data_IF_434981735242
#
_entry.id   IF_434981735242
#
_cell.length_a   1.000
_cell.length_b   1.000
_cell.length_c   1.000
_cell.angle_alpha   90.00
_cell.angle_beta   90.00
_cell.angle_gamma   90.00
#
_symmetry.space_group_name_H-M   'P 1'
#
loop_
_entity.id
_entity.type
_entity.pdbx_description
1 polymer ?
#
# COMPACT_ATOMS: atom_id res chain seq x y z
N UNK A 1 1.34 -5.13 -22.83
CA UNK A 1 1.65 -3.41 -22.13
C UNK A 1 2.80 -3.66 -21.53
N UNK A 2 3.49 -2.63 -21.88
CA UNK A 2 4.87 -1.95 -22.00
C UNK A 2 4.55 -1.57 -20.28
N UNK A 3 5.17 -1.56 -19.16
CA UNK A 3 5.19 -1.23 -17.90
C UNK A 3 5.42 0.17 -17.58
N UNK A 4 4.96 0.63 -17.30
CA UNK A 4 5.47 2.63 -17.11
C UNK A 4 6.48 2.28 -16.16
N UNK A 5 7.53 2.29 -16.47
CA UNK A 5 8.94 2.62 -15.65
C UNK A 5 8.70 3.40 -13.94
N UNK A 6 7.62 4.50 -14.24
CA UNK A 6 7.57 5.04 -13.18
C UNK A 6 6.99 4.45 -12.11
N UNK A 7 6.40 3.32 -11.97
CA UNK A 7 5.48 2.66 -11.22
C UNK A 7 6.50 1.49 -10.36
N UNK A 8 7.56 1.74 -9.07
CA UNK A 8 8.22 1.26 -8.64
C UNK A 8 7.01 0.88 -7.86
N UNK A 9 7.06 -0.74 -7.29
CA UNK A 9 6.18 -1.67 -6.78
C UNK A 9 6.92 -2.82 -5.76
N UNK A 10 6.59 -3.62 -4.75
CA UNK A 10 7.62 -4.33 -4.37
C UNK A 10 6.23 -5.51 -3.98
N UNK A 11 6.28 -6.75 -4.63
CA UNK A 11 5.40 -7.85 -4.17
C UNK A 11 5.53 -8.37 -3.14
N UNK A 12 4.88 -7.96 -1.63
CA UNK A 12 5.08 -8.49 -0.32
C UNK A 12 4.62 -9.87 -0.09
N UNK A 13 4.35 -10.68 -1.02
CA UNK A 13 4.32 -12.13 -1.05
C UNK A 13 4.04 -12.67 -1.85
N UNK A 14 4.66 -14.10 -2.44
CA UNK A 14 4.66 -15.20 -2.95
C UNK A 14 5.23 -16.31 -3.25
N UNK A 15 5.79 -17.12 -3.87
CA UNK A 15 5.95 -18.44 -3.73
C UNK A 15 7.18 -18.63 -5.00
N UNK A 16 7.85 -17.86 -5.08
CA UNK A 16 8.89 -18.06 -6.62
C UNK A 16 9.90 -19.58 -6.52
N UNK A 17 9.58 -20.19 -4.97
CA UNK A 17 10.32 -21.03 -5.18
C UNK A 17 9.48 -22.59 -5.17
N UNK A 18 8.19 -22.21 -5.64
CA UNK A 18 7.43 -23.51 -5.87
C UNK A 18 7.69 -23.92 -7.46
N UNK A 19 7.49 -25.18 -7.30
CA UNK A 19 7.53 -26.25 -8.54
C UNK A 19 7.21 -25.72 -9.99
N UNK A 20 6.34 -24.97 -9.99
CA UNK A 20 5.45 -24.03 -10.87
C UNK A 20 6.41 -23.50 -11.77
N UNK A 21 7.30 -22.15 -11.28
CA UNK A 21 8.50 -21.73 -11.43
C UNK A 21 9.56 -22.30 -12.09
N UNK A 22 9.81 -23.56 -11.55
CA UNK A 22 11.22 -24.18 -11.53
C UNK A 22 12.01 -23.42 -13.31
N UNK A 23 10.91 -23.81 -14.21
CA UNK A 23 11.67 -24.29 -15.94
C UNK A 23 11.95 -22.77 -16.00
N UNK A 24 11.15 -21.95 -15.54
CA UNK A 24 10.77 -20.46 -16.34
C UNK A 24 11.09 -19.40 -15.51
N UNK A 25 11.96 -19.26 -14.49
CA UNK A 25 11.84 -18.25 -12.97
C UNK A 25 12.61 -17.40 -13.57
N UNK A 26 13.54 -16.98 -14.61
CA UNK A 26 14.39 -16.26 -14.89
C UNK A 26 13.29 -15.44 -15.97
N UNK A 27 12.35 -15.88 -16.60
CA UNK A 27 11.44 -15.30 -17.78
C UNK A 27 10.37 -14.85 -16.54
N UNK A 28 10.13 -15.33 -16.00
CA UNK A 28 9.62 -14.60 -14.61
C UNK A 28 9.41 -13.38 -14.28
N UNK A 29 10.89 -13.27 -13.72
CA UNK A 29 11.06 -12.23 -12.62
C UNK A 29 11.68 -11.15 -14.05
N UNK A 30 12.27 -11.16 -15.14
CA UNK A 30 12.36 -10.53 -16.39
C UNK A 30 11.16 -9.68 -16.98
N UNK A 31 9.67 -10.51 -16.64
CA UNK A 31 8.44 -10.06 -16.91
C UNK A 31 8.02 -8.84 -16.16
N UNK A 32 8.53 -9.51 -14.40
CA UNK A 32 8.18 -8.69 -13.40
C UNK A 32 8.80 -7.06 -13.59
N UNK A 33 10.14 -7.10 -13.53
CA UNK A 33 10.60 -6.26 -14.09
C UNK A 33 10.47 -5.43 -14.75
N UNK A 34 9.97 -5.98 -16.19
CA UNK A 34 9.28 -4.75 -17.05
C UNK A 34 8.13 -4.25 -16.74
N UNK A 35 7.51 -4.71 -15.49
CA UNK A 35 6.15 -4.67 -15.47
C UNK A 35 6.11 -3.33 -14.07
N UNK A 36 7.38 -3.57 -13.36
CA UNK A 36 7.66 -2.04 -12.41
C UNK A 36 8.01 -3.18 -11.56
N UNK A 37 8.12 -4.23 -11.15
CA UNK A 37 8.15 -4.57 -9.84
C UNK A 37 9.56 -5.10 -9.23
N UNK A 38 10.07 -4.31 -8.87
CA UNK A 38 11.28 -4.49 -8.13
C UNK A 38 11.85 -4.84 -7.09
N UNK A 39 10.88 -5.53 -6.16
CA UNK A 39 11.48 -6.74 -5.31
C UNK A 39 10.17 -7.44 -5.02
N UNK A 40 10.38 -8.77 -4.77
CA UNK A 40 9.38 -9.80 -4.50
C UNK A 40 9.81 -10.93 -3.07
N UNK A 41 8.68 -10.74 -2.13
CA UNK A 41 9.01 -11.04 -0.57
C UNK A 41 8.47 -12.87 -1.07
N UNK A 42 9.50 -13.66 -1.29
CA UNK A 42 9.43 -15.15 -1.36
C UNK A 42 9.12 -15.94 0.40
N UNK A 43 8.20 -16.22 0.12
CA UNK A 43 7.54 -17.16 1.66
C UNK A 43 7.73 -18.37 1.11
N UNK A 44 8.13 -19.12 2.88
CA UNK A 44 8.15 -20.68 2.47
C UNK A 44 7.18 -21.10 2.82
N UNK A 45 6.36 -22.33 2.82
CA UNK A 45 5.66 -23.26 2.86
C UNK A 45 5.94 -24.60 4.10
N UNK A 46 6.99 -25.30 4.38
CA UNK A 46 7.72 -25.87 4.89
C UNK A 46 9.29 -25.73 5.04
N UNK A 47 10.34 -26.12 5.34
CA UNK A 47 11.48 -26.31 5.98
C UNK A 47 11.83 -27.40 4.60
N UNK A 48 11.85 -27.42 3.79
CA UNK A 48 12.35 -27.88 2.14
C UNK A 48 12.37 -27.01 1.30
N UNK A 49 11.73 -25.96 1.53
CA UNK A 49 11.61 -24.51 0.47
C UNK A 49 12.99 -23.71 1.04
N UNK A 50 13.30 -23.88 2.09
CA UNK A 50 14.33 -23.00 3.05
C UNK A 50 15.52 -22.87 1.72
N UNK A 51 16.34 -23.64 1.78
CA UNK A 51 17.41 -23.72 1.05
C UNK A 51 17.03 -23.38 -0.93
N UNK A 52 15.81 -23.43 -0.81
CA UNK A 52 15.64 -23.71 -2.37
C UNK A 52 15.51 -22.07 -2.41
N UNK A 53 14.60 -20.89 -1.46
CA UNK A 53 14.17 -19.83 -1.29
C UNK A 53 16.01 -18.86 -1.29
N UNK A 54 16.52 -19.37 -0.06
CA UNK A 54 18.01 -19.38 -0.54
C UNK A 54 18.52 -18.98 -1.07
N UNK A 55 18.63 -20.60 -1.89
CA UNK A 55 19.54 -20.37 -3.59
C UNK A 55 18.49 -19.24 -4.79
N UNK A 56 17.26 -19.10 -4.76
CA UNK A 56 17.16 -18.25 -5.53
C UNK A 56 17.40 -16.61 -5.21
N UNK A 57 17.28 -16.11 -3.68
CA UNK A 57 18.09 -15.03 -3.32
C UNK A 57 19.55 -14.93 -3.87
N UNK A 58 20.29 -15.97 -3.88
CA UNK A 58 22.05 -15.90 -4.69
C UNK A 58 21.95 -15.75 -5.67
N UNK A 59 20.99 -16.47 -6.48
CA UNK A 59 20.68 -16.05 -8.26
C UNK A 59 20.13 -14.80 -8.52
N UNK A 60 19.04 -13.97 -7.70
CA UNK A 60 18.67 -12.70 -8.10
C UNK A 60 18.19 -11.53 -6.84
N UNK A 61 19.85 -11.36 -6.01
CA UNK A 61 19.95 -10.66 -4.93
C UNK A 61 19.15 -9.60 -4.97
N UNK A 62 18.80 -9.00 -5.58
CA UNK A 62 18.20 -8.02 -5.95
C UNK A 62 16.83 -7.73 -5.54
N UNK A 63 16.28 -8.72 -6.13
CA UNK A 63 14.66 -9.31 -6.63
C UNK A 63 14.05 -10.12 -5.99
N UNK A 64 14.56 -11.36 -5.62
CA UNK A 64 14.03 -12.01 -4.21
C UNK A 64 14.54 -12.00 -2.66
N UNK A 65 13.70 -11.66 -2.41
CA UNK A 65 13.77 -12.10 -0.37
C UNK A 65 13.31 -12.42 0.02
N UNK A 66 14.31 -13.55 0.77
CA UNK A 66 13.78 -14.40 1.43
C UNK A 66 13.15 -14.48 2.62
N UNK A 67 11.75 -14.69 2.63
CA UNK A 67 10.96 -15.09 4.32
C UNK A 67 10.86 -16.87 4.29
N UNK A 68 11.33 -16.99 5.75
CA UNK A 68 11.44 -19.09 6.48
C UNK A 68 10.23 -18.32 7.30
N UNK A 69 9.83 -19.65 7.32
CA UNK A 69 8.80 -20.08 8.61
C UNK A 69 7.98 -21.73 8.05
N UNK A 70 7.10 -21.46 8.78
CA UNK A 70 6.22 -22.87 8.66
C UNK A 70 4.47 -22.75 8.60
N UNK A 71 4.39 -22.94 7.65
CA UNK A 71 2.75 -22.43 6.98
C UNK A 71 1.81 -23.42 7.97
N UNK A 72 0.24 -23.19 8.19
CA UNK A 72 -0.32 -24.19 8.71
C UNK A 72 -0.41 -25.33 8.47
N UNK A 73 -0.77 -25.83 6.75
CA UNK A 73 -0.87 -26.72 6.01
C UNK A 73 0.49 -26.97 5.27
N UNK A 74 1.01 -28.26 5.54
CA UNK A 74 2.04 -28.79 4.70
C UNK A 74 1.70 -29.84 3.89
N UNK A 75 2.20 -29.91 2.34
CA UNK A 75 2.05 -30.67 1.83
C UNK A 75 2.77 -32.38 2.01
N UNK A 76 2.25 -33.38 1.51
CA UNK A 76 2.55 -34.54 1.71
C UNK A 76 3.03 -35.48 0.58
N UNK A 77 3.89 -36.34 0.71
CA UNK A 77 4.43 -36.84 -0.45
C UNK A 77 3.60 -37.33 -1.53
N UNK A 78 2.65 -38.02 -1.18
CA UNK A 78 0.97 -38.62 -1.81
C UNK A 78 0.45 -37.35 -2.62
N UNK A 79 0.74 -36.06 -2.49
CA UNK A 79 0.30 -34.82 -2.73
C UNK A 79 -0.99 -34.44 -2.58
N UNK A 80 -1.47 -35.14 -0.98
CA UNK A 80 -2.52 -34.62 -0.36
C UNK A 80 -1.81 -33.83 0.48
N UNK A 81 -2.83 -32.62 1.29
CA UNK A 81 -2.40 -31.59 2.58
C UNK A 81 -2.59 -31.78 3.84
N UNK A 82 -1.77 -31.90 4.66
CA UNK A 82 -2.31 -31.65 6.22
C UNK A 82 -2.11 -31.27 7.21
N UNK A 83 -3.01 -31.00 8.36
CA UNK A 83 -2.21 -29.71 9.01
C UNK A 83 -1.36 -30.21 9.94
N UNK A 84 -0.57 -28.94 9.63
CA UNK A 84 0.87 -29.10 10.19
C UNK A 84 1.11 -29.28 11.49
N UNK A 85 2.86 -29.99 12.11
CA UNK A 85 2.69 -30.59 13.22
C UNK A 85 4.19 -29.95 14.14
N UNK A 86 4.22 -30.48 15.40
CA UNK A 86 5.58 -30.29 16.02
C UNK A 86 6.76 -30.34 15.33
N UNK A 87 6.71 -31.73 14.60
CA UNK A 87 7.74 -32.23 14.25
C UNK A 87 8.15 -31.09 13.06
N UNK A 88 7.55 -30.79 12.11
CA UNK A 88 7.45 -29.67 10.44
C UNK A 88 8.09 -28.42 11.58
N UNK A 89 7.69 -27.54 12.74
CA UNK A 89 8.53 -26.74 13.15
C UNK A 89 9.89 -26.89 14.02
N UNK A 90 10.29 -28.50 14.13
CA UNK A 90 11.30 -28.70 15.22
C UNK A 90 12.37 -29.10 13.66
N UNK A 91 12.17 -29.46 12.83
CA UNK A 91 13.18 -29.60 11.79
C UNK A 91 13.48 -27.89 10.78
N UNK A 92 12.55 -26.88 11.14
CA UNK A 92 12.24 -25.72 10.28
C UNK A 92 13.31 -24.95 11.49
N UNK A 93 13.52 -25.02 12.68
CA UNK A 93 13.90 -23.92 13.75
C UNK A 93 15.34 -23.78 13.38
N UNK A 94 16.73 -25.03 13.68
CA UNK A 94 17.74 -24.74 13.19
C UNK A 94 18.14 -24.03 11.73
N UNK A 95 17.56 -24.26 11.10
CA UNK A 95 17.42 -23.66 9.76
C UNK A 95 17.56 -22.01 9.15
N UNK A 96 16.05 -21.75 10.41
CA UNK A 96 15.49 -20.14 10.68
C UNK A 96 16.88 -19.66 11.38
N UNK A 97 17.14 -20.58 12.48
CA UNK A 97 18.37 -19.93 13.58
C UNK A 97 19.56 -19.68 12.22
N UNK A 98 19.62 -20.55 11.60
CA UNK A 98 21.28 -20.33 10.89
C UNK A 98 20.66 -19.58 9.91
N UNK A 99 19.73 -19.02 8.82
CA UNK A 99 19.57 -17.90 8.41
C UNK A 99 18.62 -17.01 8.53
N UNK A 100 18.80 -16.47 10.23
CA UNK A 100 17.76 -15.33 10.75
C UNK A 100 18.68 -14.17 10.25
N UNK A 101 19.83 -13.53 9.65
CA UNK A 101 20.58 -12.79 9.13
C UNK A 101 20.29 -12.47 7.95
N UNK A 102 19.82 -13.22 7.23
CA UNK A 102 19.81 -13.39 5.68
C UNK A 102 17.74 -13.18 5.21
N UNK A 103 17.17 -13.41 6.32
CA UNK A 103 15.99 -13.13 5.55
C UNK A 103 15.24 -11.74 6.19
N UNK A 104 14.25 -11.92 5.57
CA UNK A 104 13.35 -10.08 5.60
C UNK A 104 12.16 -10.38 6.46
N UNK A 105 11.61 -11.78 6.93
CA UNK A 105 10.67 -12.00 7.47
C UNK A 105 10.47 -13.21 8.08
N UNK A 106 9.80 -13.79 9.05
CA UNK A 106 9.30 -14.86 9.26
C UNK A 106 8.08 -15.42 8.67
N UNK A 107 7.89 -15.71 7.72
CA UNK A 107 6.85 -16.27 7.03
C UNK A 107 7.38 -17.35 6.01
N UNK A 108 6.19 -17.98 5.68
CA UNK A 108 4.73 -17.73 5.83
C UNK A 108 4.39 -18.46 7.14
N UNK A 109 3.78 -17.97 8.43
CA UNK A 109 3.05 -18.27 9.17
C UNK A 109 2.04 -18.23 9.45
N UNK A 110 0.81 -18.51 10.41
CA UNK A 110 -0.44 -18.33 10.68
C UNK A 110 -1.33 -19.75 10.89
N UNK A 111 -3.06 -19.28 10.72
CA UNK A 111 -4.17 -20.05 10.91
C UNK A 111 -4.81 -20.55 9.44
N UNK A 112 -5.25 -21.88 9.39
CA UNK A 112 -5.77 -22.23 8.35
C UNK A 112 -6.59 -23.26 8.45
N UNK A 113 -8.23 -22.74 8.84
CA UNK A 113 -8.94 -23.38 9.92
C UNK A 113 -10.35 -23.83 8.60
N UNK A 114 -9.61 -24.49 7.90
CA UNK A 114 -10.65 -24.44 6.17
C UNK A 114 -10.60 -26.20 6.64
N UNK A 115 -12.00 -26.33 6.83
CA UNK A 115 -12.18 -28.14 7.43
C UNK A 115 -11.55 -29.47 6.74
N UNK A 116 -11.20 -28.73 5.72
CA UNK A 116 -10.15 -29.98 4.69
C UNK A 116 -9.02 -30.16 5.38
N UNK A 117 -8.04 -29.31 5.97
CA UNK A 117 -6.99 -29.41 6.43
C UNK A 117 -6.87 -29.68 8.06
N UNK A 118 -7.76 -28.44 8.83
CA UNK A 118 -7.98 -28.66 10.10
C UNK A 118 -9.12 -28.93 10.65
N UNK A 119 -9.32 -30.47 11.44
CA UNK A 119 -10.60 -31.54 11.30
C UNK A 119 -10.95 -31.59 13.12
N UNK A 120 -10.22 -31.39 13.55
CA UNK A 120 -10.12 -31.59 15.29
C UNK A 120 -9.94 -30.31 15.42
N UNK A 121 -10.16 -29.75 16.84
CA UNK A 121 -9.74 -29.07 18.10
C UNK A 121 -8.32 -28.76 18.26
N UNK A 122 -7.61 -30.17 18.43
CA UNK A 122 -6.22 -30.54 18.66
C UNK A 122 -5.75 -30.15 17.51
N UNK A 123 -6.26 -30.38 16.19
CA UNK A 123 -5.40 -29.61 14.92
C UNK A 123 -5.17 -27.69 15.11
N UNK A 124 -6.65 -27.42 16.12
CA UNK A 124 -6.48 -26.08 16.26
C UNK A 124 -5.51 -25.19 17.19
N UNK A 125 -5.71 -26.25 17.85
CA UNK A 125 -4.75 -25.37 18.94
C UNK A 125 -2.83 -26.18 18.85
N UNK A 126 -2.72 -27.26 17.61
CA UNK A 126 -1.02 -27.59 17.16
C UNK A 126 -1.35 -26.14 16.74
N UNK A 127 -1.88 -25.60 15.66
CA UNK A 127 -1.45 -24.13 14.61
C UNK A 127 -1.45 -23.47 15.18
N UNK A 128 -2.07 -22.87 16.21
CA UNK A 128 -1.97 -21.96 17.76
C UNK A 128 -0.69 -22.14 18.38
N UNK A 129 -0.18 -22.97 18.46
CA UNK A 129 1.30 -23.49 19.18
C UNK A 129 2.65 -23.18 18.67
N UNK A 130 2.55 -23.26 17.17
CA UNK A 130 3.12 -23.61 16.31
C UNK A 130 3.20 -21.98 15.31
N UNK A 131 2.26 -21.10 16.00
CA UNK A 131 2.15 -19.74 15.79
C UNK A 131 2.63 -19.48 16.58
N UNK A 132 2.51 -19.49 17.46
CA UNK A 132 3.07 -18.46 18.91
C UNK A 132 4.64 -18.79 18.91
N UNK A 133 5.13 -19.70 18.77
CA UNK A 133 6.47 -20.35 18.55
C UNK A 133 7.36 -19.63 17.98
N UNK A 134 6.61 -19.14 16.34
CA UNK A 134 7.32 -18.75 15.21
C UNK A 134 6.94 -16.90 15.58
N UNK A 135 5.92 -16.43 16.51
CA UNK A 135 6.30 -14.80 16.80
C UNK A 135 7.23 -14.84 17.68
N UNK A 136 7.21 -15.66 18.55
CA UNK A 136 8.43 -15.41 19.75
C UNK A 136 10.10 -15.55 18.67
N UNK A 137 10.03 -16.35 17.70
CA UNK A 137 11.20 -16.22 16.83
C UNK A 137 11.37 -14.96 16.40
N UNK A 138 10.20 -14.73 16.09
CA UNK A 138 10.50 -13.29 15.44
C UNK A 138 10.71 -12.09 15.98
N UNK A 139 10.13 -12.21 17.61
CA UNK A 139 10.70 -10.81 18.31
C UNK A 139 12.61 -11.52 18.83
N UNK A 140 12.53 -12.78 18.58
CA UNK A 140 13.84 -12.92 19.32
C UNK A 140 14.98 -11.70 18.38
N UNK A 141 14.54 -12.49 17.09
CA UNK A 141 15.60 -12.01 15.78
C UNK A 141 14.75 -11.01 15.00
N UNK A 142 14.22 -10.11 15.76
CA UNK A 142 13.35 -8.91 15.16
C UNK A 142 13.30 -8.85 13.88
N UNK A 143 12.90 -9.66 13.40
CA UNK A 143 11.60 -9.89 12.28
C UNK A 143 10.15 -9.78 12.08
N UNK A 144 9.96 -9.13 11.01
CA UNK A 144 8.31 -9.07 10.71
C UNK A 144 7.87 -10.31 10.38
N UNK A 145 6.57 -10.62 10.49
CA UNK A 145 5.50 -11.47 9.92
C UNK A 145 5.15 -11.56 9.00
N UNK A 146 5.02 -12.68 8.17
CA UNK A 146 4.18 -12.86 7.12
C UNK A 146 3.26 -13.93 7.22
N UNK A 147 1.80 -13.40 7.19
CA UNK A 147 0.91 -13.98 8.23
C UNK A 147 -0.10 -14.44 7.20
N UNK A 148 -0.86 -15.86 7.36
CA UNK A 148 -1.61 -16.44 6.77
C UNK A 148 -2.89 -16.34 7.33
N UNK A 149 -4.27 -16.43 7.44
CA UNK A 149 -4.99 -16.65 8.20
C UNK A 149 -6.34 -17.01 7.48
N UNK A 150 -6.40 -17.71 6.82
CA UNK A 150 -7.82 -18.48 5.95
C UNK A 150 -8.80 -19.04 6.83
N UNK A 151 -9.91 -18.56 6.77
CA UNK A 151 -10.89 -19.15 7.39
C UNK A 151 -10.79 -18.95 9.36
N UNK A 152 -9.40 -18.28 9.21
CA UNK A 152 -9.41 -17.85 10.78
C UNK A 152 -8.81 -16.27 11.28
N UNK A 153 -9.24 -15.51 10.36
CA UNK A 153 -9.26 -14.11 10.43
C UNK A 153 -8.89 -13.53 11.59
N UNK A 154 -10.00 -14.07 12.38
CA UNK A 154 -10.87 -13.25 13.99
C UNK A 154 -9.77 -13.89 14.88
N UNK A 155 -9.28 -15.70 14.78
CA UNK A 155 -8.48 -15.62 15.98
C UNK A 155 -6.85 -15.66 15.29
N UNK A 156 -6.63 -16.01 14.36
CA UNK A 156 -5.07 -15.34 14.32
C UNK A 156 -5.00 -13.97 14.94
N UNK A 157 -5.82 -12.88 14.56
CA UNK A 157 -5.17 -11.12 14.80
C UNK A 157 -5.12 -11.18 16.53
N UNK A 158 -6.44 -12.19 17.21
CA UNK A 158 -6.64 -12.04 18.79
C UNK A 158 -5.25 -12.79 19.20
N UNK A 159 -4.75 -14.13 18.65
CA UNK A 159 -3.39 -14.45 18.65
C UNK A 159 -2.40 -13.25 18.64
N UNK A 160 -2.57 -13.20 17.54
CA UNK A 160 -1.11 -12.09 17.41
C UNK A 160 -1.17 -10.86 18.54
N UNK A 161 -2.33 -10.70 18.95
CA UNK A 161 -2.03 -9.40 19.59
C UNK A 161 -1.93 -10.01 20.96
N UNK A 162 -2.62 -10.81 21.50
CA UNK A 162 -1.77 -11.70 22.63
C UNK A 162 -0.92 -12.01 22.73
N UNK A 163 0.52 -12.22 22.04
CA UNK A 163 1.47 -12.46 21.71
C UNK A 163 1.99 -11.11 21.80
N UNK A 164 1.32 -10.36 21.77
CA UNK A 164 2.37 -8.83 21.58
C UNK A 164 2.62 -8.64 20.13
N UNK A 165 2.94 -9.55 19.25
CA UNK A 165 3.54 -9.30 17.81
C UNK A 165 3.16 -7.69 17.19
N UNK A 166 4.36 -7.12 16.49
CA UNK A 166 4.56 -6.08 15.77
C UNK A 166 4.94 -6.23 14.30
N UNK A 167 4.97 -5.43 13.31
CA UNK A 167 5.07 -5.74 12.32
C UNK A 167 4.87 -7.31 11.95
N UNK A 168 3.32 -7.12 11.58
CA UNK A 168 2.90 -7.83 10.87
C UNK A 168 2.22 -7.67 9.47
N UNK A 169 2.40 -8.58 8.60
CA UNK A 169 1.22 -8.60 7.88
C UNK A 169 0.61 -9.76 7.39
N UNK A 170 -0.73 -9.36 7.62
CA UNK A 170 -1.87 -10.48 7.06
C UNK A 170 -1.73 -10.39 5.48
N UNK A 171 -1.46 -11.27 5.03
CA UNK A 171 -2.00 -11.61 3.45
C UNK A 171 -2.93 -11.98 3.10
N UNK A 172 -3.53 -11.33 1.85
CA UNK A 172 -4.44 -12.31 1.16
C UNK A 172 -6.20 -12.56 1.84
N UNK A 173 -5.91 -11.43 2.88
CA UNK A 173 -6.66 -11.54 4.42
C UNK A 173 -8.48 -12.10 3.71
N UNK A 174 -9.19 -13.33 4.26
CA UNK A 174 -10.63 -13.77 3.08
C UNK A 174 -11.43 -13.14 4.15
N UNK A 175 -11.04 -12.15 5.66
CA UNK A 175 -12.13 -12.06 6.44
C UNK A 175 -13.00 -10.97 6.17
N UNK A 176 -14.24 -10.80 7.61
CA UNK A 176 -14.48 -9.66 7.30
C UNK A 176 -14.32 -8.21 7.54
N UNK A 177 -14.19 -7.18 6.58
CA UNK A 177 -13.41 -6.26 7.12
C UNK A 177 -13.84 -5.54 8.75
N UNK A 178 -14.53 -5.98 9.15
CA UNK A 178 -15.02 -5.63 10.88
C UNK A 178 -13.76 -6.15 11.41
N UNK A 179 -13.60 -7.31 11.03
CA UNK A 179 -12.08 -8.03 11.49
C UNK A 179 -10.85 -7.26 11.91
N UNK A 180 -10.89 -6.88 10.30
CA UNK A 180 -9.34 -6.49 9.41
C UNK A 180 -9.37 -4.81 10.12
N UNK A 181 -10.47 -4.24 10.48
CA UNK A 181 -10.19 -2.92 11.60
C UNK A 181 -9.93 -3.43 12.88
N UNK A 182 -9.41 -4.45 13.38
CA UNK A 182 -9.18 -4.73 14.86
C UNK A 182 -7.57 -4.79 14.54
N UNK A 183 -7.44 -5.37 13.12
CA UNK A 183 -6.10 -5.32 13.14
C UNK A 183 -5.19 -4.35 12.76
N UNK A 184 -5.82 -3.51 11.90
CA UNK A 184 -5.42 -1.68 11.63
C UNK A 184 -5.29 -1.23 12.81
N UNK A 185 -6.08 -1.64 13.87
CA UNK A 185 -6.22 -0.55 15.36
C UNK A 185 -4.76 -1.28 15.50
N UNK A 186 -4.37 -2.80 15.64
CA UNK A 186 -2.86 -3.29 16.51
C UNK A 186 -1.96 -2.65 15.14
N UNK A 187 -1.93 -2.21 14.98
CA UNK A 187 -0.95 -1.72 13.75
C UNK A 187 -0.30 -2.83 12.54
N UNK A 188 -1.70 -3.65 12.22
CA UNK A 188 -0.94 -4.42 10.91
C UNK A 188 -1.13 -4.36 9.57
N UNK A 189 -0.19 -5.02 8.86
CA UNK A 189 -0.32 -4.38 7.11
C UNK A 189 -1.45 -5.87 6.73
N UNK A 190 -2.28 -5.08 5.48
CA UNK A 190 -2.62 -6.32 4.60
C UNK A 190 -2.03 -6.06 3.52
N UNK A 191 -1.79 -7.01 2.33
CA UNK A 191 -1.54 -7.04 0.90
C UNK A 191 -2.83 -7.41 0.32
N UNK A 192 -2.75 -6.96 -0.68
CA UNK A 192 -3.73 -7.41 -1.57
C UNK A 192 -3.52 -7.89 -2.65
N UNK A 193 -4.25 -8.94 -3.31
CA UNK A 193 -3.86 -9.79 -4.53
C UNK A 193 -4.56 -9.37 -5.66
N UNK A 194 -4.14 -9.98 -7.09
CA UNK A 194 -4.56 -9.43 -8.05
C UNK A 194 -6.18 -10.52 -8.05
N UNK A 195 -6.43 -11.82 -7.29
CA UNK A 195 -7.74 -11.96 -7.18
C UNK A 195 -8.56 -10.82 -6.85
N UNK A 196 -8.19 -9.46 -6.30
CA UNK A 196 -9.43 -8.70 -6.04
C UNK A 196 -10.06 -8.28 -7.31
N UNK A 197 -10.11 -8.45 -8.54
CA UNK A 197 -10.61 -8.45 -9.79
C UNK A 197 -12.29 -9.64 -9.93
N UNK A 198 -12.01 -10.58 -9.21
CA UNK A 198 -12.77 -11.60 -8.95
C UNK A 198 -13.44 -11.77 -7.55
N UNK A 199 -12.99 -11.14 -6.61
CA UNK A 199 -13.49 -11.47 -5.50
C UNK A 199 -14.32 -9.87 -4.77
N UNK A 200 -15.49 -9.89 -4.20
CA UNK A 200 -16.09 -8.76 -3.59
C UNK A 200 -15.94 -8.44 -2.36
N UNK A 201 -16.00 -9.69 -2.04
CA UNK A 201 -14.89 -9.57 0.05
C UNK A 201 -14.16 -9.06 -0.11
N UNK A 202 -12.76 -9.15 -1.29
CA UNK A 202 -11.42 -8.04 -1.08
C UNK A 202 -11.57 -6.60 -1.57
N UNK A 203 -12.99 -6.91 -2.81
CA UNK A 203 -13.39 -5.36 -2.71
C UNK A 203 -13.97 -4.62 -1.78
N UNK A 204 -14.79 -5.46 -1.15
CA UNK A 204 -15.72 -4.30 0.28
C UNK A 204 -14.50 -4.43 1.40
N UNK A 205 -13.42 -5.28 1.65
CA UNK A 205 -12.16 -5.15 2.42
C UNK A 205 -11.46 -3.46 1.74
N UNK A 206 -10.66 -3.62 0.90
CA UNK A 206 -9.71 -2.25 0.40
C UNK A 206 -10.93 -1.41 0.44
N UNK A 207 -12.09 -1.15 0.49
CA UNK A 207 -12.99 -0.19 0.29
C UNK A 207 -12.85 0.79 1.72
N UNK A 208 -12.95 -0.39 2.85
CA UNK A 208 -12.67 0.07 4.38
C UNK A 208 -11.69 0.35 5.02
N UNK A 209 -10.39 -0.49 4.51
CA UNK A 209 -9.03 -0.12 4.99
C UNK A 209 -8.16 1.05 4.20
N UNK A 210 -7.60 1.68 5.51
CA UNK A 210 -6.63 2.82 4.84
C UNK A 210 -5.68 2.39 3.83
N UNK A 211 -5.48 3.51 2.96
CA UNK A 211 -3.89 3.06 1.87
C UNK A 211 -2.90 3.08 3.05
N UNK A 212 -2.72 3.28 3.68
CA UNK A 212 -1.20 3.86 4.66
C UNK A 212 -1.02 2.03 5.23
N UNK A 213 -2.12 1.26 5.49
CA UNK A 213 -1.66 0.03 5.96
C UNK A 213 -2.27 -1.05 5.00
N UNK A 214 -1.99 -0.85 3.81
CA UNK A 214 -2.12 -1.73 2.45
C UNK A 214 -0.51 -1.81 1.62
N UNK A 215 -0.82 -3.29 1.59
CA UNK A 215 0.88 -3.71 0.39
C UNK A 215 0.29 -4.14 -0.60
N UNK A 216 1.02 -4.34 -1.54
CA UNK A 216 0.29 -5.19 -2.70
C UNK A 216 0.97 -6.85 -2.72
N UNK A 217 0.27 -7.59 -3.13
CA UNK A 217 1.33 -8.94 -3.03
C UNK A 217 0.74 -9.72 -5.00
N UNK A 218 1.09 -10.50 -4.71
CA UNK A 218 0.83 -11.85 -6.03
C UNK A 218 0.06 -12.81 -5.60
N UNK A 219 0.63 -13.55 -4.64
CA UNK A 219 0.40 -14.68 -3.84
C UNK A 219 0.49 -15.59 -4.54
N UNK A 220 1.45 -15.64 -5.76
CA UNK A 220 2.10 -16.41 -6.87
C UNK A 220 2.70 -17.74 -6.49
N UNK A 221 1.99 -18.45 -7.17
CA UNK A 221 1.55 -19.24 -8.23
C UNK A 221 0.14 -18.94 -7.91
N UNK A 222 -0.70 -18.72 -6.84
CA UNK A 222 -2.10 -18.87 -6.51
C UNK A 222 -3.03 -17.59 -7.00
N UNK A 223 -3.75 -16.98 -6.18
CA UNK A 223 -4.68 -16.01 -6.59
C UNK A 223 -4.68 -15.39 -7.86
N UNK A 224 -4.43 -15.85 -9.26
CA UNK A 224 -4.30 -15.17 -9.93
C UNK A 224 -5.62 -14.41 -10.39
N UNK A 225 -5.77 -13.54 -10.92
CA UNK A 225 -6.56 -12.56 -11.53
C UNK A 225 -8.21 -13.68 -12.25
N UNK A 226 -8.10 -14.53 -12.98
CA UNK A 226 -8.33 -15.64 -13.93
C UNK A 226 -8.13 -16.70 -13.11
N UNK A 227 -8.74 -17.47 -12.51
CA UNK A 227 -9.50 -18.89 -12.01
C UNK A 227 -8.70 -20.03 -12.90
N UNK A 228 -7.87 -20.93 -12.25
CA UNK A 228 -6.96 -22.31 -12.76
C UNK A 228 -6.01 -21.53 -13.80
N UNK A 229 -5.79 -20.32 -14.03
CA UNK A 229 -4.21 -19.89 -14.62
C UNK A 229 -3.12 -19.85 -13.10
N UNK A 230 -1.72 -19.96 -13.66
CA UNK A 230 -0.86 -19.44 -12.78
C UNK A 230 -0.63 -18.25 -12.92
N UNK A 231 -0.49 -17.65 -11.73
CA UNK A 231 -0.36 -16.40 -11.49
C UNK A 231 0.98 -16.30 -11.82
N UNK A 232 1.76 -14.61 -11.96
CA UNK A 232 2.75 -14.08 -11.85
C UNK A 232 3.22 -12.45 -11.26
N UNK A 233 4.01 -12.52 -10.81
CA UNK A 233 5.01 -11.24 -9.72
C UNK A 233 3.93 -9.59 -10.21
N UNK A 234 4.27 -9.92 -11.89
CA UNK A 234 3.81 -8.76 -12.63
C UNK A 234 2.29 -8.20 -12.42
N UNK A 235 1.38 -9.25 -11.72
CA UNK A 235 0.07 -8.89 -11.69
C UNK A 235 -0.22 -8.07 -10.78
N UNK A 236 0.58 -8.17 -9.95
CA UNK A 236 0.61 -7.31 -8.66
C UNK A 236 0.00 -5.60 -9.26
N UNK A 237 0.85 -5.41 -10.50
CA UNK A 237 -0.19 -4.18 -11.04
C UNK A 237 -1.92 -3.97 -11.65
N UNK A 238 -2.07 -5.45 -11.58
CA UNK A 238 -3.45 -4.62 -11.03
C UNK A 238 -4.55 -5.21 -9.60
N UNK A 239 -3.45 -5.74 -9.18
CA UNK A 239 -4.25 -4.91 -7.75
C UNK A 239 -3.66 -3.35 -7.39
N UNK A 240 -2.84 -2.78 -8.23
CA UNK A 240 -2.77 -0.94 -7.60
C UNK A 240 -3.58 -0.86 -8.49
N UNK A 241 -3.93 -1.10 -10.01
CA UNK A 241 -4.87 -0.24 -10.59
C UNK A 241 -6.22 -0.74 -10.18
N UNK A 242 -6.68 -2.03 -9.58
CA UNK A 242 -8.13 -1.81 -8.39
C UNK A 242 -8.00 -1.02 -7.79
N UNK A 243 -6.99 -1.29 -6.57
CA UNK A 243 -7.04 -0.50 -5.47
C UNK A 243 -7.31 1.04 -5.54
N UNK A 244 -6.52 1.80 -6.42
CA UNK A 244 -6.45 2.99 -7.10
C UNK A 244 -8.01 3.43 -7.61
N UNK A 245 -8.74 2.59 -8.56
CA UNK A 245 -9.85 2.79 -8.66
C UNK A 245 -11.00 2.96 -7.68
N UNK A 246 -10.31 2.15 -6.82
CA UNK A 246 -11.89 1.83 -5.46
C UNK A 246 -11.62 3.07 -4.25
N UNK A 247 -10.01 3.65 -4.70
CA UNK A 247 -9.83 4.86 -3.70
C UNK A 247 -9.71 5.92 -4.19
N UNK A 248 -10.26 5.86 -5.63
CA UNK A 248 -10.44 7.52 -6.42
C UNK A 248 -8.98 8.17 -6.19
N UNK A 249 -7.65 7.33 -6.75
CA UNK A 249 -6.33 8.12 -6.51
C UNK A 249 -5.98 7.86 -7.79
N UNK A 250 -4.20 8.01 -7.69
CA UNK A 250 -3.66 7.35 -9.39
C UNK A 250 -3.00 6.20 -8.57
N UNK A 251 -2.35 5.20 -9.88
CA UNK A 251 -2.43 4.20 -9.51
C UNK A 251 -0.35 4.45 -9.26
N UNK A 252 0.36 5.38 -9.55
CA UNK A 252 1.33 5.44 -9.07
C UNK A 252 1.57 5.92 -7.61
N UNK A 253 -0.08 6.48 -7.25
CA UNK A 253 -0.07 6.81 -5.28
C UNK A 253 0.02 5.72 -4.78
N UNK A 254 -1.01 4.56 -5.42
CA UNK A 254 -1.23 3.82 -4.93
C UNK A 254 0.39 2.81 -4.48
N UNK A 255 1.71 2.73 -5.65
CA UNK A 255 2.61 2.35 -5.75
C UNK A 255 3.66 2.92 -5.06
N UNK A 256 3.85 4.07 -4.80
CA UNK A 256 4.19 4.62 -4.12
C UNK A 256 3.72 4.28 -2.33
N UNK A 257 2.82 4.87 -1.96
CA UNK A 257 2.25 4.41 -0.34
C UNK A 257 2.59 2.77 -0.46
N UNK A 258 2.00 1.84 -0.99
CA UNK A 258 2.17 0.06 -0.58
C UNK A 258 3.77 -0.24 -0.51
N UNK A 259 4.53 1.20 -1.55
CA UNK A 259 6.17 0.49 -1.35
C UNK A 259 6.53 1.09 -0.03
N UNK A 260 6.43 2.20 0.31
CA UNK A 260 6.56 2.99 1.45
C UNK A 260 6.03 2.39 3.00
N UNK A 261 5.16 1.54 2.70
CA UNK A 261 4.54 0.46 3.98
C UNK A 261 5.60 -0.90 3.86
N UNK A 262 5.64 -1.14 2.82
CA UNK A 262 6.60 -2.40 3.05
C UNK A 262 8.07 -2.39 3.28
N UNK A 263 8.45 -0.80 3.31
CA UNK A 263 9.81 -0.24 3.74
C UNK A 263 9.46 -0.41 5.29
N UNK A 264 8.70 0.19 5.52
CA UNK A 264 8.26 0.03 7.17
C UNK A 264 8.25 -0.93 7.85
N UNK A 265 7.62 -1.94 7.32
CA UNK A 265 7.08 -3.07 7.66
C UNK A 265 8.31 -4.04 7.39
N UNK A 266 8.78 -3.91 6.83
CA UNK A 266 10.59 -4.90 6.47
C UNK A 266 11.47 -4.33 6.39
N UNK A 267 12.18 -3.50 7.42
CA UNK A 267 13.28 -2.56 7.69
C UNK A 267 14.37 -3.11 6.97
N UNK A 268 14.19 -4.70 6.73
CA UNK A 268 15.83 -5.18 6.25
C UNK A 268 15.20 -5.38 4.99
N UNK A 269 14.54 -5.00 4.20
CA UNK A 269 14.08 -4.86 2.54
C UNK A 269 14.93 -4.10 2.33
N UNK A 270 15.14 -2.77 2.53
CA UNK A 270 16.58 -1.77 2.39
C UNK A 270 18.07 -2.65 1.92
N UNK A 271 18.40 -3.25 2.79
CA UNK A 271 19.36 -4.45 2.23
C UNK A 271 19.59 -4.98 1.15
N UNK A 272 18.36 -5.52 0.90
CA UNK A 272 18.63 -6.61 -0.34
C UNK A 272 18.48 -5.37 -1.91
N UNK A 273 18.19 -4.43 -1.40
CA UNK A 273 17.48 -3.14 -2.40
C UNK A 273 18.89 -2.16 -2.67
N UNK A 274 20.18 -2.20 -1.98
CA UNK A 274 20.97 -1.50 -1.86
C UNK A 274 21.81 -0.95 -2.92
N UNK A 275 21.67 -1.93 -3.71
CA UNK A 275 22.31 -1.25 -4.97
C UNK A 275 21.22 -0.71 -6.30
N UNK A 276 20.11 -1.56 -5.87
CA UNK A 276 18.71 -0.45 -6.78
C UNK A 276 18.71 0.94 -5.68
N UNK A 277 18.84 1.07 -4.84
CA UNK A 277 18.88 2.22 -4.01
C UNK A 277 19.77 3.20 -3.98
N UNK A 278 21.65 2.69 -4.32
CA UNK A 278 22.23 3.61 -4.93
C UNK A 278 21.95 4.26 -6.41
N UNK A 279 21.63 3.67 -7.15
CA UNK A 279 21.32 3.44 -8.70
C UNK A 279 19.79 4.59 -8.69
N UNK A 280 18.97 4.10 -7.33
CA UNK A 280 17.48 5.26 -7.32
C UNK A 280 18.25 6.82 -6.91
N UNK A 281 19.06 6.90 -5.74
CA UNK A 281 19.65 7.99 -5.50
C UNK A 281 20.59 8.89 -5.97
N UNK A 282 21.28 8.28 -7.06
CA UNK A 282 21.78 9.02 -8.25
C UNK A 282 20.66 9.55 -9.36
N UNK A 283 19.60 8.81 -9.20
CA UNK A 283 18.18 9.57 -9.96
C UNK A 283 17.34 10.47 -9.02
N UNK A 284 17.72 11.21 -8.16
CA UNK A 284 17.22 12.06 -7.25
C UNK A 284 15.10 12.21 -7.55
N UNK A 285 14.15 10.98 -6.56
CA UNK A 285 12.91 11.45 -6.62
C UNK A 285 12.66 9.93 -5.60
N UNK A 286 12.91 9.49 -4.23
CA UNK A 286 12.65 8.72 -3.65
C UNK A 286 12.27 9.28 -2.15
N UNK A 287 11.26 9.78 -1.82
CA UNK A 287 10.69 10.59 -1.00
C UNK A 287 10.95 9.98 0.50
N UNK A 288 11.50 11.00 1.72
CA UNK A 288 11.96 10.07 2.62
C UNK A 288 10.59 10.30 3.24
N UNK A 289 9.87 9.21 3.61
CA UNK A 289 8.74 9.75 5.12
C UNK A 289 9.41 9.19 6.13
N UNK A 290 8.76 9.78 6.80
CA UNK A 290 9.63 10.33 8.68
C UNK A 290 8.31 9.44 9.55
N UNK A 291 7.19 9.01 9.55
CA UNK A 291 6.55 8.35 10.19
C UNK A 291 5.40 9.42 10.37
N UNK A 292 4.17 9.14 11.45
CA UNK A 292 3.20 9.92 11.77
C UNK A 292 3.54 11.43 12.48
N UNK A 293 3.07 12.07 11.67
CA UNK A 293 4.25 13.31 11.76
C UNK A 293 3.40 13.81 13.70
N UNK A 294 4.17 14.52 14.13
CA UNK A 294 4.43 14.48 16.02
C UNK A 294 3.51 15.52 15.74
N UNK A 295 2.97 16.14 15.21
CA UNK A 295 1.64 17.57 15.67
C UNK A 295 0.29 16.65 14.79
N UNK A 296 0.44 15.28 14.66
CA UNK A 296 -1.07 14.83 14.08
C UNK A 296 -1.73 13.86 15.15
N UNK A 297 -2.66 14.53 15.55
CA UNK A 297 -3.72 13.59 16.50
C UNK A 297 -4.18 12.47 15.91
N UNK A 298 -4.52 11.23 16.17
CA UNK A 298 -5.14 10.25 15.45
C UNK A 298 -6.12 9.46 16.73
N UNK A 299 -7.19 9.02 15.65
CA UNK A 299 -7.77 8.90 14.67
C UNK A 299 -7.90 9.68 13.90
N UNK A 300 -6.97 10.47 12.84
CA UNK A 300 -7.90 11.43 11.88
C UNK A 300 -9.33 11.20 11.63
N UNK A 301 -9.92 12.64 12.16
CA UNK A 301 -11.34 12.55 11.87
C UNK A 301 -11.54 13.39 10.68
N UNK A 302 -11.90 12.75 9.27
CA UNK A 302 -11.69 12.68 8.09
C UNK A 302 -13.40 13.20 8.09
N UNK A 303 -13.36 14.28 7.49
CA UNK A 303 -15.50 14.75 7.72
C UNK A 303 -15.23 14.31 5.80
N UNK A 304 -16.38 13.84 5.48
CA UNK A 304 -17.45 13.71 4.01
C UNK A 304 -18.26 14.63 3.83
N UNK A 305 -17.82 14.48 2.30
CA UNK A 305 -19.39 15.53 1.85
C UNK A 305 -20.56 14.47 1.31
N UNK A 306 -21.58 14.72 1.91
CA UNK A 306 -22.63 13.61 1.86
C UNK A 306 -23.44 14.07 0.84
N UNK A 307 -23.52 14.41 -0.21
CA UNK A 307 -23.42 14.52 -2.00
C UNK A 307 -22.28 13.73 -2.59
N UNK A 308 -20.94 14.46 -2.57
CA UNK A 308 -20.26 13.58 -3.60
C UNK A 308 -19.51 12.27 -2.81
N UNK A 309 -19.97 12.70 -1.21
CA UNK A 309 -19.07 11.31 -0.36
C UNK A 309 -17.50 11.51 -0.46
N UNK A 310 -16.56 12.50 -0.73
CA UNK A 310 -15.55 12.62 -1.06
C UNK A 310 -15.27 13.72 0.35
N UNK A 311 -13.90 13.39 1.10
CA UNK A 311 -13.20 14.86 1.58
C UNK A 311 -13.67 15.49 1.41
N UNK A 312 -13.81 16.96 1.90
CA UNK A 312 -14.48 18.44 1.90
C UNK A 312 -12.91 19.11 1.12
N UNK A 313 -11.55 18.41 1.09
CA UNK A 313 -10.64 19.14 -0.04
C UNK A 313 -11.02 18.60 -1.64
N UNK A 314 -11.45 16.94 -1.32
CA UNK A 314 -11.48 16.87 -2.85
C UNK A 314 -12.46 16.13 -3.58
N UNK A 315 -12.90 17.45 -3.25
CA UNK A 315 -14.75 17.51 -3.58
C UNK A 315 -14.68 17.30 -5.51
N UNK A 316 -15.57 15.99 -5.71
CA UNK A 316 -15.85 15.39 -6.89
C UNK A 316 -16.30 16.45 -8.34
N UNK A 317 -17.20 17.20 -7.42
CA UNK A 317 -17.20 18.53 -8.62
C UNK A 317 -17.15 20.10 -8.25
N UNK A 318 -15.44 19.62 -7.91
CA UNK A 318 -14.54 20.73 -8.43
C UNK A 318 -14.63 21.01 -9.96
N UNK A 319 -14.28 22.32 -10.25
CA UNK A 319 -14.26 23.61 -9.42
C UNK A 319 -15.86 24.54 -9.70
N UNK A 320 -17.08 23.39 -9.77
CA UNK A 320 -18.31 23.66 -9.80
C UNK A 320 -19.09 22.88 -8.74
N UNK A 321 -18.99 23.79 -8.07
CA UNK A 321 -19.65 22.95 -6.52
C UNK A 321 -21.05 23.37 -5.73
N UNK A 322 -21.75 23.43 -6.79
CA UNK A 322 -23.23 24.41 -6.78
C UNK A 322 -23.88 23.12 -5.45
N UNK A 323 -23.87 21.86 -6.03
CA UNK A 323 -24.40 20.42 -5.40
C UNK A 323 -23.65 20.88 -3.81
N UNK A 324 -22.36 20.07 -3.51
CA UNK A 324 -21.72 20.03 -2.18
C UNK A 324 -21.79 21.59 -1.78
N UNK A 325 -21.89 22.64 -2.06
CA UNK A 325 -21.98 23.89 -1.66
C UNK A 325 -23.33 24.10 -0.73
N UNK A 326 -24.09 23.47 -1.46
CA UNK A 326 -25.57 23.84 -0.34
C UNK A 326 -25.68 22.54 0.84
N UNK A 327 -25.17 21.69 0.84
CA UNK A 327 -24.82 20.48 1.46
C UNK A 327 -23.87 21.07 2.58
N UNK A 328 -22.71 21.70 2.35
CA UNK A 328 -21.24 22.00 3.19
C UNK A 328 -21.92 23.30 3.91
N UNK A 329 -22.12 24.28 3.65
CA UNK A 329 -22.67 25.25 3.46
C UNK A 329 -24.37 24.84 5.23
N UNK A 330 -25.01 23.63 4.91
CA UNK A 330 -25.80 23.38 5.69
C UNK A 330 -25.58 22.65 7.15
N UNK A 331 -24.49 21.85 6.68
CA UNK A 331 -24.09 20.23 7.63
C UNK A 331 -22.66 21.01 8.04
N UNK A 332 -22.09 21.86 7.14
CA UNK A 332 -20.20 21.86 7.68
C UNK A 332 -20.18 23.02 7.78
N UNK A 333 -20.64 24.20 8.51
CA UNK A 333 -20.56 25.44 7.82
C UNK A 333 -18.91 25.96 8.44
N UNK A 334 -18.75 25.73 8.94
CA UNK A 334 -17.39 26.03 9.65
C UNK A 334 -16.03 25.61 8.57
N UNK A 335 -16.76 24.60 8.22
CA UNK A 335 -15.24 23.86 7.30
C UNK A 335 -15.58 24.53 6.01
N UNK A 336 -16.66 24.85 5.67
CA UNK A 336 -17.58 25.89 4.43
C UNK A 336 -16.74 27.21 4.49
N UNK A 337 -16.55 28.22 5.76
CA UNK A 337 -16.32 28.95 6.01
C UNK A 337 -14.64 29.11 5.68
N UNK A 338 -13.60 27.82 5.99
CA UNK A 338 -12.08 27.71 5.87
C UNK A 338 -12.09 27.67 4.65
N UNK A 339 -12.86 26.86 3.45
CA UNK A 339 -12.90 26.73 2.19
C UNK A 339 -13.03 27.72 1.11
N UNK A 340 -14.16 28.66 1.68
CA UNK A 340 -14.08 30.29 1.06
C UNK A 340 -13.90 31.16 1.76
N UNK A 341 -12.74 31.00 2.56
CA UNK A 341 -11.57 32.17 3.46
C UNK A 341 -10.95 32.61 2.15
N UNK A 342 -10.45 32.32 1.28
CA UNK A 342 -10.07 32.45 -0.05
C UNK A 342 -10.81 33.51 -1.12
N UNK A 343 -11.82 33.34 -0.74
CA UNK A 343 -13.14 34.10 -1.92
C UNK A 343 -13.40 35.42 -1.13
N UNK A 344 -13.06 36.51 -0.57
CA UNK A 344 -13.59 37.42 0.10
C UNK A 344 -12.22 38.63 -0.86
N UNK A 345 -12.13 38.48 -1.93
CA UNK A 345 -11.24 39.70 -2.98
C UNK A 345 -12.15 39.77 -4.02
N UNK A 346 -12.99 41.33 -4.20
CA UNK A 346 -13.47 42.26 -4.76
C UNK A 346 -12.46 42.36 -6.04
N UNK A 347 -13.27 41.40 -7.28
CA UNK A 347 -12.67 41.45 -8.33
C UNK A 347 -12.43 42.50 -9.07
N UNK A 348 -13.38 43.81 -8.39
CA UNK A 348 -13.92 45.14 -9.15
C UNK A 348 -12.17 46.16 -8.46
N UNK A 349 -11.84 45.87 -6.93
CA UNK A 349 -11.23 46.93 -6.41
C UNK A 349 -9.95 46.15 -6.71
N UNK A 350 -10.05 44.45 -7.06
CA UNK A 350 -8.59 44.24 -7.71
C UNK A 350 -8.49 44.72 -9.08
N UNK A 351 -8.97 44.59 -10.10
CA UNK A 351 -8.92 45.10 -11.13
C UNK A 351 -8.67 46.12 -11.20
N UNK A 352 -9.23 47.68 -10.41
CA UNK A 352 -8.80 49.01 -10.51
C UNK A 352 -7.72 49.41 -9.72
N UNK A 353 -6.98 48.26 -8.75
CA UNK A 353 -5.21 48.16 -8.55
C UNK A 353 -4.65 48.18 -9.42
N UNK A 354 -4.82 47.29 -9.98
CA UNK A 354 -3.90 46.73 -11.30
C UNK A 354 -3.82 47.60 -12.49
N UNK A 355 -5.06 48.25 -12.88
CA UNK A 355 -4.73 49.07 -14.06
C UNK A 355 -3.98 50.52 -13.08
N UNK A 356 -4.21 50.85 -12.11
CA UNK A 356 -3.24 51.88 -11.69
C UNK A 356 -1.96 51.43 -11.11
N UNK A 357 -1.79 50.42 -11.00
CA UNK A 357 -0.20 50.22 -10.38
C UNK A 357 0.38 49.83 -11.62
N UNK A 358 -0.05 48.94 -12.85
CA UNK A 358 0.88 48.81 -14.16
C UNK A 358 0.16 50.04 -15.19
N UNK A 359 -0.32 50.48 -15.11
CA UNK A 359 -0.77 51.74 -16.22
C UNK A 359 -1.37 51.00 -17.22
N UNK A 360 -1.89 49.88 -17.19
CA UNK A 360 -2.61 48.90 -18.23
C UNK A 360 -4.11 49.01 -18.51
N UNK A 361 -4.71 48.88 -19.74
CA UNK A 361 -6.10 47.51 -19.42
C UNK A 361 -6.04 46.90 -18.42
N UNK A 362 -7.51 46.80 -17.61
CA UNK A 362 -7.35 45.90 -16.63
C UNK A 362 -9.01 45.55 -16.90
N UNK A 363 -9.58 44.64 -17.29
CA UNK A 363 -11.35 44.25 -16.94
C UNK A 363 -11.34 43.17 -16.31
N UNK A 364 -12.88 42.96 -15.63
CA UNK A 364 -13.17 41.99 -15.21
C UNK A 364 -14.43 41.75 -16.01
N UNK A 365 -14.13 40.29 -16.37
CA UNK A 365 -14.99 39.23 -16.64
C UNK A 365 -15.31 37.93 -15.91
N UNK A 366 -16.90 37.68 -15.39
CA UNK A 366 -17.03 37.00 -14.63
C UNK A 366 -16.39 36.86 -13.36
N UNK A 367 -15.37 35.79 -12.84
CA UNK A 367 -14.52 35.12 -12.10
C UNK A 367 -13.01 35.52 -12.50
N UNK A 368 -13.02 36.21 -13.79
CA UNK A 368 -11.49 36.47 -14.02
C UNK A 368 -11.04 38.49 -14.44
N UNK A 369 -9.78 38.55 -13.93
CA UNK A 369 -9.19 39.93 -14.40
C UNK A 369 -8.54 39.65 -15.42
N UNK A 370 -8.54 40.03 -16.54
CA UNK A 370 -7.90 40.39 -17.91
C UNK A 370 -7.15 41.64 -17.88
N UNK A 371 -5.67 41.67 -17.27
CA UNK A 371 -4.49 42.80 -17.39
C UNK A 371 -4.22 42.56 -19.05
N UNK A 372 -3.52 43.73 -20.00
CA UNK A 372 -3.00 43.63 -20.77
C UNK A 372 -1.79 44.11 -20.46
N UNK A 373 -0.79 43.56 -20.69
CA UNK A 373 1.09 44.22 -20.63
C UNK A 373 1.79 42.58 -20.03
N UNK A 374 3.13 43.14 -20.23
CA UNK A 374 4.24 41.96 -20.18
C UNK A 374 4.11 42.49 -17.93
N UNK A 375 3.51 41.92 -17.14
CA UNK A 375 3.31 42.13 -16.04
C UNK A 375 3.40 41.14 -15.26
N UNK A 376 3.75 40.01 -15.99
CA UNK A 376 3.82 38.65 -15.49
C UNK A 376 4.57 38.17 -14.13
N UNK A 377 5.74 38.21 -13.82
CA UNK A 377 6.51 38.63 -13.33
C UNK A 377 6.28 39.31 -11.98
N UNK A 378 5.52 40.64 -12.04
CA UNK A 378 5.21 41.47 -10.80
C UNK A 378 3.92 41.06 -10.21
N UNK A 379 2.88 40.05 -11.11
CA UNK A 379 1.91 39.86 -10.31
C UNK A 379 2.27 38.99 -9.55
N UNK A 380 3.52 38.04 -9.39
CA UNK A 380 3.42 36.84 -8.01
C UNK A 380 3.69 37.54 -6.93
N UNK A 381 4.44 38.76 -7.25
CA UNK A 381 5.02 39.55 -5.86
C UNK A 381 4.05 40.49 -5.33
N UNK A 382 2.75 41.19 -6.38
CA UNK A 382 2.13 41.63 -5.88
C UNK A 382 0.56 41.42 -5.53
N UNK A 383 0.73 40.24 -5.62
CA UNK A 383 -0.78 39.66 -5.48
C UNK A 383 -0.39 39.00 -3.74
N UNK A 384 0.26 38.23 -3.30
CA UNK A 384 0.44 37.80 -2.32
C UNK A 384 1.00 39.19 -1.00
N UNK A 385 0.93 40.57 -1.46
CA UNK A 385 1.60 41.83 -0.57
C UNK A 385 0.57 42.22 -0.36
N UNK A 386 -0.33 42.33 -1.25
CA UNK A 386 -1.90 43.13 -1.09
C UNK A 386 -3.47 42.23 -0.55
N UNK A 387 -2.76 40.77 -0.91
CA UNK A 387 -3.60 40.22 -0.48
C UNK A 387 -3.00 38.69 -0.05
N UNK A 388 -2.96 39.24 1.50
CA UNK A 388 -1.62 38.13 2.43
C UNK A 388 -2.50 36.49 2.82
N UNK A 389 -4.07 36.47 2.08
CA UNK A 389 -4.74 35.47 2.32
C UNK A 389 -4.58 34.89 1.48
N UNK A 390 -3.92 35.28 -0.15
CA UNK A 390 -3.48 34.16 -0.88
C UNK A 390 -2.43 33.55 -0.81
N UNK A 391 -2.15 32.50 -0.29
CA UNK A 391 -0.42 32.01 -0.54
C UNK A 391 -0.35 31.59 -1.68
N UNK A 392 1.54 31.83 -1.82
CA UNK A 392 1.85 32.31 -3.10
C UNK A 392 1.61 30.52 -3.70
N UNK A 393 1.66 29.55 -3.26
CA UNK A 393 0.68 28.58 -3.86
C UNK A 393 -0.04 28.15 -4.02
N UNK A 394 -1.00 29.11 -4.16
CA UNK A 394 -2.15 29.04 -4.81
C UNK A 394 -2.28 30.21 -6.28
N UNK A 395 -1.21 30.32 -6.44
CA UNK A 395 -0.86 31.05 -7.31
C UNK A 395 0.00 30.11 -9.00
N UNK A 396 -1.39 30.17 -9.95
CA UNK A 396 -0.96 29.29 -10.62
C UNK A 396 -0.53 29.62 -11.95
N UNK A 397 0.78 29.43 -12.59
CA UNK A 397 1.14 30.10 -13.94
C UNK A 397 0.60 30.03 -15.04
N UNK A 398 -0.63 30.03 -15.62
CA UNK A 398 -1.26 29.26 -16.92
C UNK A 398 -0.87 29.80 -18.37
N UNK A 399 0.51 30.67 -18.56
CA UNK A 399 1.23 30.12 -19.63
C UNK A 399 0.58 31.84 -20.16
N UNK A 400 1.75 31.84 -21.57
CA UNK A 400 1.06 32.22 -22.87
C UNK A 400 0.26 32.60 -22.97
N UNK A 401 -1.25 33.17 -22.88
CA UNK A 401 -2.66 32.56 -23.33
C UNK A 401 -2.53 33.65 -24.41
N UNK A 402 -2.52 33.59 -26.29
CA UNK A 402 -3.21 34.51 -27.21
C UNK A 402 -4.40 34.53 -27.13
N UNK A 403 -5.11 35.81 -26.89
CA UNK A 403 -6.23 35.87 -27.34
C UNK A 403 -6.48 35.94 -28.94
#
# INVERSE_FOLDING_TARGET
>A
MAGDPSLFCIDAHCHLADSQFTNDIESVIERALKAGVKSALCVAIGHSDFEKIISLNKRFPDFVVPCLGVHPVQEEEDGTSKCVTNEDLKDAIPLIEKYHDKIAAIGEVGLDFTPRFCKSKEDRETQRQILASQVEIAKKYNLPLNVHSRSAGRPTISLLKELGAENVLLHAFDGRPSIAMEGVKAGFYFSIPPSIVRSEQKEKLVKQLPLDCLLLESDSPALAPQKQMRNEPQNIQISAEYIARIKGTDVSHVCEITTQNAFKLFPRLKNFLQKLMTAIMDNSKFFVYDGPRKDVNYPIEVLYCGECTMPVEYCEYYPNYERCKIWLEKNMPDQFKKLMAGKDIDLKEASKYFATKFSCGSSVTADEIVIQGDVKDELFDIIPEKWPQIDEDNIDDLGEQKK
#
